data_IF_461938533130
#
_entry.id   IF_461938533130
#
_cell.length_a   1.000
_cell.length_b   1.000
_cell.length_c   1.000
_cell.angle_alpha   90.00
_cell.angle_beta   90.00
_cell.angle_gamma   90.00
#
_symmetry.space_group_name_H-M   'P 1'
#
loop_
_entity.id
_entity.type
_entity.pdbx_description
1 polymer ?
#
# COMPACT_ATOMS: atom_id res chain seq x y z
N UNK A 1 55.19 -13.37 67.37
CA UNK A 1 54.29 -14.68 66.47
C UNK A 1 53.33 -13.63 65.46
N UNK A 2 53.89 -12.79 64.41
CA UNK A 2 53.13 -11.75 63.48
C UNK A 2 52.50 -12.38 62.47
N UNK A 3 51.01 -12.43 62.30
CA UNK A 3 50.57 -13.18 61.29
C UNK A 3 50.68 -12.00 59.72
N UNK A 4 51.04 -12.64 58.98
CA UNK A 4 50.73 -12.57 57.48
C UNK A 4 49.51 -11.41 56.83
N UNK A 5 50.17 -11.27 55.68
CA UNK A 5 49.57 -10.24 54.62
C UNK A 5 48.77 -11.83 53.97
N UNK A 6 47.58 -11.11 53.48
CA UNK A 6 46.61 -11.36 52.19
C UNK A 6 46.34 -10.30 51.83
N UNK A 7 46.19 -9.64 50.61
CA UNK A 7 45.14 -8.86 49.82
C UNK A 7 44.21 -9.03 49.00
N UNK A 8 43.05 -8.88 49.25
CA UNK A 8 41.80 -9.74 48.35
C UNK A 8 42.14 -8.89 46.87
N UNK A 9 41.68 -10.29 46.33
CA UNK A 9 41.04 -9.98 44.66
C UNK A 9 40.22 -9.51 44.76
N UNK A 10 40.83 -7.74 43.88
CA UNK A 10 39.44 -7.20 42.60
C UNK A 10 39.37 -8.48 41.30
N UNK A 11 37.77 -8.64 41.83
CA UNK A 11 37.45 -9.18 40.23
C UNK A 11 36.34 -8.42 39.92
N UNK A 12 37.10 -7.24 38.85
CA UNK A 12 36.31 -6.94 37.81
C UNK A 12 35.59 -7.77 36.58
N UNK A 13 34.56 -7.80 37.01
CA UNK A 13 33.63 -8.08 36.14
C UNK A 13 32.49 -7.00 35.46
N UNK A 14 32.69 -6.25 33.88
CA UNK A 14 32.29 -6.14 33.32
C UNK A 14 30.59 -6.00 33.63
N UNK A 15 30.07 -5.11 33.67
CA UNK A 15 28.70 -4.72 33.10
C UNK A 15 28.65 -5.59 31.50
N UNK A 16 28.57 -5.98 31.07
CA UNK A 16 28.35 -6.11 29.69
C UNK A 16 27.33 -5.42 29.02
N UNK A 17 27.60 -4.51 28.02
CA UNK A 17 26.64 -3.36 28.23
C UNK A 17 25.55 -4.25 26.83
N UNK A 18 24.09 -4.03 27.72
CA UNK A 18 23.09 -4.40 27.09
C UNK A 18 23.14 -3.55 25.73
N UNK A 19 22.94 -5.17 24.15
CA UNK A 19 22.70 -4.60 23.52
C UNK A 19 21.20 -3.61 23.01
N UNK A 20 21.54 -2.72 22.74
CA UNK A 20 20.31 -1.66 22.58
C UNK A 20 19.64 -2.09 21.22
N UNK A 21 18.92 -2.61 21.83
CA UNK A 21 17.51 -2.84 20.25
C UNK A 21 17.44 -1.80 20.14
N UNK A 22 17.74 -1.33 18.81
CA UNK A 22 17.42 -0.29 18.01
C UNK A 22 15.85 -1.27 17.78
N UNK A 23 14.64 -0.63 17.87
CA UNK A 23 13.50 -1.28 18.32
C UNK A 23 13.12 -0.03 16.94
N UNK A 24 13.34 -0.23 15.66
CA UNK A 24 12.44 1.24 14.46
C UNK A 24 11.80 0.82 14.75
N UNK A 25 10.95 1.29 15.66
CA UNK A 25 9.08 1.41 16.05
C UNK A 25 9.06 2.37 14.40
N UNK A 26 8.51 1.67 13.34
CA UNK A 26 8.07 2.49 12.24
C UNK A 26 6.77 2.61 12.34
N UNK A 27 6.74 3.76 12.57
CA UNK A 27 5.22 4.27 13.06
C UNK A 27 4.17 3.77 11.86
N UNK A 28 3.41 3.11 11.72
CA UNK A 28 2.78 2.21 10.55
C UNK A 28 1.39 3.67 10.00
N UNK A 29 2.55 3.91 8.83
CA UNK A 29 2.19 5.34 8.00
C UNK A 29 0.41 4.66 8.13
N UNK A 30 -0.35 5.62 8.35
CA UNK A 30 -2.01 5.35 7.99
C UNK A 30 -2.14 5.21 7.18
N UNK A 31 -2.36 3.90 6.71
CA UNK A 31 -2.94 3.33 5.49
C UNK A 31 -4.27 3.79 5.12
N UNK A 32 -4.24 4.64 4.14
CA UNK A 32 -5.27 5.47 3.66
C UNK A 32 -6.38 4.38 3.42
N UNK A 33 -7.49 4.39 4.03
CA UNK A 33 -8.71 3.62 3.68
C UNK A 33 -8.89 3.53 2.27
N UNK A 34 -8.25 2.06 1.59
CA UNK A 34 -8.76 2.40 -0.07
C UNK A 34 -10.25 2.31 0.21
N UNK A 35 -10.84 2.63 -1.01
CA UNK A 35 -11.88 2.98 -1.58
C UNK A 35 -12.32 1.46 -2.68
N UNK A 36 -12.89 0.98 -2.02
CA UNK A 36 -13.85 -0.08 -2.58
C UNK A 36 -12.73 -1.42 -1.93
N UNK A 37 -13.56 -1.97 -0.50
CA UNK A 37 -12.91 -3.08 0.18
C UNK A 37 -12.79 -3.98 -0.34
N UNK A 38 -14.16 -4.17 -1.50
CA UNK A 38 -14.44 -5.42 -2.31
C UNK A 38 -13.70 -5.66 -3.19
N UNK A 39 -12.84 -4.83 -3.66
CA UNK A 39 -12.36 -4.93 -4.98
C UNK A 39 -10.63 -5.63 -4.20
N UNK A 40 -10.06 -4.73 -3.28
CA UNK A 40 -8.88 -5.48 -2.69
C UNK A 40 -8.91 -6.30 -2.10
N UNK A 41 -9.78 -6.88 -1.53
CA UNK A 41 -10.05 -8.41 -0.88
C UNK A 41 -9.69 -9.64 -1.90
N UNK A 42 -9.36 -9.09 -2.93
CA UNK A 42 -8.94 -10.40 -4.00
C UNK A 42 -7.81 -9.67 -4.52
N UNK A 43 -6.95 -8.89 -3.14
CA UNK A 43 -5.74 -8.60 -3.57
C UNK A 43 -4.57 -9.61 -2.46
N UNK A 44 -3.11 -10.09 -2.71
CA UNK A 44 -2.44 -10.30 -1.94
C UNK A 44 -1.00 -9.88 -2.38
N UNK A 45 -0.17 -9.84 -1.05
CA UNK A 45 1.25 -9.20 -0.94
C UNK A 45 2.17 -9.67 -1.91
N UNK A 46 2.93 -9.11 -2.26
CA UNK A 46 3.82 -9.28 -3.37
C UNK A 46 4.56 -10.15 -2.69
N UNK A 47 5.33 -10.99 -3.93
CA UNK A 47 6.22 -11.99 -3.30
C UNK A 47 7.54 -11.06 -3.58
N UNK A 48 8.45 -12.26 -2.98
CA UNK A 48 9.49 -11.58 -3.10
C UNK A 48 10.70 -11.15 -4.25
N UNK A 49 9.93 -11.53 -5.51
CA UNK A 49 10.69 -11.20 -6.97
C UNK A 49 9.61 -10.62 -7.78
N UNK A 50 8.14 -9.94 -6.51
CA UNK A 50 7.52 -8.78 -7.20
C UNK A 50 7.67 -7.81 -6.89
N UNK A 51 7.42 -6.25 -7.66
CA UNK A 51 7.63 -4.97 -6.67
C UNK A 51 6.42 -4.60 -6.14
N UNK A 52 6.95 -3.93 -5.02
CA UNK A 52 5.94 -3.04 -4.40
C UNK A 52 5.08 -1.97 -5.10
N UNK A 53 6.22 -1.00 -5.71
CA UNK A 53 5.42 -0.32 -6.67
C UNK A 53 6.05 0.04 -7.91
N UNK A 54 5.43 0.68 -9.08
CA UNK A 54 5.70 0.54 -10.57
C UNK A 54 6.62 1.97 -10.40
N UNK A 55 7.56 2.02 -11.65
CA UNK A 55 8.23 3.63 -12.10
C UNK A 55 7.74 4.78 -11.44
N UNK A 56 5.99 4.55 -11.88
CA UNK A 56 5.79 6.14 -10.79
C UNK A 56 5.40 6.27 -9.58
N UNK A 57 5.67 5.19 -8.46
CA UNK A 57 5.69 5.19 -7.28
C UNK A 57 4.04 5.00 -6.96
N UNK A 58 3.42 4.40 -7.87
CA UNK A 58 1.91 3.73 -7.43
C UNK A 58 2.36 2.59 -6.87
N UNK A 59 1.33 1.74 -6.26
CA UNK A 59 0.98 0.45 -5.33
C UNK A 59 0.36 -0.08 -6.17
N UNK A 60 1.54 -1.58 -6.68
CA UNK A 60 0.95 -2.68 -7.91
C UNK A 60 0.30 -3.50 -6.91
N UNK A 61 -0.93 -4.44 -7.43
CA UNK A 61 -1.90 -4.39 -6.83
C UNK A 61 -2.13 -6.39 -7.58
N UNK A 62 -1.83 -7.23 -7.07
CA UNK A 62 -1.26 -8.74 -7.34
C UNK A 62 -2.45 -9.40 -6.68
N UNK A 63 -3.09 -10.31 -7.84
CA UNK A 63 -4.14 -11.25 -7.72
C UNK A 63 -3.46 -12.45 -6.38
N UNK A 64 -5.25 -12.22 -5.96
CA UNK A 64 -4.99 -13.54 -4.81
C UNK A 64 -5.23 -15.12 -5.58
N UNK A 65 -6.22 -15.24 -6.45
CA UNK A 65 -6.42 -16.43 -7.18
C UNK A 65 -5.81 -16.89 -8.69
N UNK A 66 -4.31 -16.34 -8.54
CA UNK A 66 -3.64 -16.60 -9.82
C UNK A 66 -2.17 -16.09 -9.47
N UNK A 67 -1.25 -17.00 -10.13
CA UNK A 67 0.20 -16.42 -10.06
C UNK A 67 0.50 -16.32 -11.33
N UNK A 68 -0.12 -16.29 -12.54
CA UNK A 68 0.57 -15.83 -14.09
C UNK A 68 0.03 -14.45 -13.80
N UNK A 69 -0.68 -13.74 -13.22
CA UNK A 69 -0.72 -12.43 -13.47
C UNK A 69 0.34 -11.53 -12.52
N UNK A 70 0.86 -10.67 -13.31
CA UNK A 70 2.23 -9.71 -13.21
C UNK A 70 1.71 -8.33 -12.00
N UNK A 71 0.33 -8.14 -12.13
CA UNK A 71 -0.01 -6.99 -10.81
C UNK A 71 0.05 -6.06 -11.80
N UNK A 72 -1.09 -4.96 -11.31
CA UNK A 72 -1.11 -3.91 -11.64
C UNK A 72 -1.51 -2.46 -10.81
N UNK A 73 -1.42 -1.58 -11.27
CA UNK A 73 -1.72 -0.20 -10.30
C UNK A 73 -3.19 0.69 -10.58
N UNK A 74 -3.37 -0.49 -11.50
CA UNK A 74 -4.81 0.60 -12.18
C UNK A 74 -5.72 -0.43 -11.67
N UNK A 75 -6.74 0.43 -10.78
CA UNK A 75 -8.31 -0.63 -10.58
C UNK A 75 -8.95 -0.79 -11.19
N UNK A 76 -9.29 -0.32 -12.86
CA UNK A 76 -10.01 -0.72 -14.01
C UNK A 76 -9.57 -1.75 -14.75
N UNK A 77 -8.12 -2.11 -14.89
CA UNK A 77 -7.67 -3.36 -15.13
C UNK A 77 -7.60 -4.85 -14.10
N UNK A 78 -7.26 -4.19 -12.74
CA UNK A 78 -7.70 -5.19 -11.99
C UNK A 78 -9.36 -6.08 -11.89
N UNK A 79 -10.14 -4.98 -11.42
CA UNK A 79 -11.38 -5.80 -12.39
C UNK A 79 -11.48 -6.02 -13.48
N UNK A 80 -10.98 -5.91 -14.50
CA UNK A 80 -11.13 -6.53 -15.86
C UNK A 80 -10.25 -8.17 -15.73
N UNK A 81 -9.02 -8.21 -14.98
CA UNK A 81 -8.75 -9.27 -15.11
C UNK A 81 -9.22 -10.38 -14.04
N UNK A 82 -9.96 -9.98 -12.91
CA UNK A 82 -11.12 -10.29 -12.03
C UNK A 82 -11.88 -10.75 -12.86
N UNK A 83 -12.69 -10.33 -13.87
CA UNK A 83 -14.00 -10.33 -14.44
C UNK A 83 -13.45 -11.75 -15.51
N UNK A 84 -12.55 -11.51 -16.61
CA UNK A 84 -11.97 -12.38 -17.61
C UNK A 84 -11.83 -13.82 -16.78
N UNK A 85 -10.81 -13.94 -15.84
CA UNK A 85 -10.25 -15.30 -15.27
C UNK A 85 -10.79 -15.87 -14.53
N UNK A 86 -11.40 -14.64 -13.58
CA UNK A 86 -11.95 -15.40 -12.54
C UNK A 86 -13.48 -15.47 -11.99
N UNK A 87 -14.23 -14.77 -13.19
CA UNK A 87 -15.71 -14.38 -13.50
C UNK A 87 -16.35 -13.91 -11.84
N UNK A 88 -15.35 -12.93 -11.64
CA UNK A 88 -15.65 -12.22 -10.27
C UNK A 88 -15.88 -10.81 -10.70
N UNK A 89 -16.94 -10.14 -10.91
CA UNK A 89 -17.45 -9.08 -10.84
C UNK A 89 -17.43 -7.44 -9.70
N UNK A 90 -17.05 -7.03 -9.84
CA UNK A 90 -16.37 -5.84 -8.91
C UNK A 90 -17.34 -4.80 -8.90
N UNK A 91 -17.98 -4.01 -8.70
CA UNK A 91 -18.47 -2.79 -9.00
C UNK A 91 -17.54 -1.55 -8.66
N UNK A 92 -17.66 -0.51 -9.69
CA UNK A 92 -16.73 0.40 -9.03
C UNK A 92 -17.18 1.11 -7.83
N UNK A 93 -16.26 2.23 -7.44
CA UNK A 93 -16.73 2.63 -6.28
C UNK A 93 -17.61 3.66 -6.81
N UNK A 94 -18.70 4.47 -6.25
CA UNK A 94 -19.13 5.64 -6.49
C UNK A 94 -18.35 6.49 -6.88
N UNK A 95 -18.45 7.31 -7.37
CA UNK A 95 -17.92 8.86 -7.97
C UNK A 95 -18.07 9.64 -6.99
N UNK A 96 -16.82 10.45 -6.51
CA UNK A 96 -17.56 11.43 -5.40
C UNK A 96 -18.35 12.70 -6.07
N UNK A 97 -19.48 13.15 -5.41
CA UNK A 97 -20.04 14.23 -6.04
C UNK A 97 -19.15 15.32 -6.46
N UNK A 98 -18.10 15.85 -5.92
CA UNK A 98 -17.40 16.50 -6.77
C UNK A 98 -16.78 16.16 -8.17
N UNK A 99 -16.29 14.89 -8.39
CA UNK A 99 -16.28 14.35 -9.67
C UNK A 99 -17.03 14.10 -10.74
N UNK A 100 -18.60 14.01 -10.39
CA UNK A 100 -19.76 14.36 -11.05
C UNK A 100 -19.90 15.29 -11.62
N UNK A 101 -20.01 16.48 -10.58
CA UNK A 101 -20.34 17.69 -10.73
C UNK A 101 -18.98 18.62 -11.64
N UNK A 102 -17.71 17.79 -11.83
CA UNK A 102 -16.89 18.20 -12.96
C UNK A 102 -17.54 17.95 -14.41
N UNK A 103 -17.82 16.59 -14.35
CA UNK A 103 -18.09 16.08 -15.58
C UNK A 103 -18.77 17.26 -15.89
N UNK A 104 -19.76 16.99 -15.03
CA UNK A 104 -21.70 17.95 -15.96
C UNK A 104 -21.54 19.25 -16.23
N UNK A 105 -20.07 20.12 -15.42
CA UNK A 105 -19.63 21.31 -15.88
C UNK A 105 -19.30 21.05 -16.88
N UNK A 106 -17.99 20.12 -17.22
CA UNK A 106 -17.81 19.82 -19.17
C UNK A 106 -18.53 19.70 -19.95
N UNK A 107 -19.61 18.82 -19.95
CA UNK A 107 -20.68 18.79 -20.77
C UNK A 107 -21.57 19.89 -20.82
N UNK A 108 -21.79 20.78 -20.36
CA UNK A 108 -22.35 21.60 -19.87
C UNK A 108 -21.70 22.87 -20.96
N UNK A 109 -20.38 23.22 -20.50
CA UNK A 109 -19.63 23.98 -21.62
C UNK A 109 -19.56 23.40 -22.81
N UNK A 110 -19.31 22.28 -23.39
CA UNK A 110 -19.36 21.79 -24.10
C UNK A 110 -20.53 21.48 -25.12
N UNK A 111 -21.89 21.29 -24.12
CA UNK A 111 -23.12 21.15 -25.01
C UNK A 111 -23.51 22.77 -25.46
N UNK A 112 -23.11 23.80 -24.79
CA UNK A 112 -23.56 25.28 -25.28
C UNK A 112 -23.18 25.41 -26.38
N UNK A 113 -22.02 25.27 -26.72
CA UNK A 113 -21.12 25.83 -27.87
C UNK A 113 -21.73 24.53 -29.08
N UNK A 114 -22.48 23.75 -29.19
CA UNK A 114 -22.82 23.29 -30.49
C UNK A 114 -24.17 23.61 -30.66
N UNK A 115 -24.71 24.32 -29.48
CA UNK A 115 -26.48 25.22 -29.91
C UNK A 115 -26.16 26.48 -30.80
N UNK A 116 -24.95 26.91 -29.94
CA UNK A 116 -24.67 28.58 -30.87
C UNK A 116 -23.95 28.49 -31.94
N UNK A 117 -23.52 27.55 -32.37
CA UNK A 117 -22.85 27.32 -33.93
C UNK A 117 -23.61 26.64 -34.86
N UNK A 118 -25.04 26.61 -34.68
CA UNK A 118 -25.92 26.22 -35.43
C UNK A 118 -26.88 27.31 -35.83
N UNK A 119 -26.96 28.50 -35.73
CA UNK A 119 -27.36 30.25 -36.23
C UNK A 119 -26.58 30.80 -36.63
#
# INVERSE_FOLDING_TARGET
>A
MASSLTPLPVSDDEPESTDHEDLETSEPKRKKRRLNGELWSHTRPPKDNEPVRNKHSQEIYYCKHCTRYNGTSASVRFREHLRANHAIRVSPTEQSASRTAFKNTIQDIFGKQAEQQKG
#
